data_IF_243732460322
#
_entry.id   IF_243732460322
#
_cell.length_a   1.000
_cell.length_b   1.000
_cell.length_c   1.000
_cell.angle_alpha   90.00
_cell.angle_beta   90.00
_cell.angle_gamma   90.00
#
_symmetry.space_group_name_H-M   'P 1'
#
loop_
_entity.id
_entity.type
_entity.pdbx_description
1 polymer ?
#
# COMPACT_ATOMS: atom_id res chain seq x y z
N UNK A 1 -18.36 12.85 -1.06
CA UNK A 1 -16.89 12.16 -0.76
C UNK A 1 -16.37 10.87 -1.53
N UNK A 2 -15.98 10.92 -2.55
CA UNK A 2 -15.71 9.53 -3.78
C UNK A 2 -15.04 8.41 -3.15
N UNK A 3 -15.91 7.34 -3.03
CA UNK A 3 -15.12 6.17 -2.26
C UNK A 3 -13.78 5.54 -3.06
N UNK A 4 -13.41 6.44 -3.75
CA UNK A 4 -12.54 5.94 -4.96
C UNK A 4 -11.10 6.57 -4.35
N UNK A 5 -10.93 7.65 -3.51
CA UNK A 5 -9.68 7.84 -3.25
C UNK A 5 -8.61 7.10 -2.54
N UNK A 6 -9.40 6.33 -1.63
CA UNK A 6 -8.72 5.40 -0.84
C UNK A 6 -8.88 3.83 -0.77
N UNK A 7 -9.00 3.80 -2.22
CA UNK A 7 -8.81 2.47 -2.66
C UNK A 7 -7.45 2.41 -3.16
N UNK A 8 -6.65 1.46 -2.94
CA UNK A 8 -5.44 1.17 -3.37
C UNK A 8 -5.43 -0.04 -3.85
N UNK A 9 -4.39 -0.62 -5.32
CA UNK A 9 -4.14 -1.43 -6.36
C UNK A 9 -3.13 -2.19 -5.21
N UNK A 10 -3.33 -3.48 -5.15
CA UNK A 10 -2.42 -4.95 -4.82
C UNK A 10 -2.21 -5.33 -6.10
N UNK A 11 -0.65 -4.81 -6.09
CA UNK A 11 0.13 -5.58 -7.56
C UNK A 11 0.84 -7.22 -7.05
N UNK A 12 1.05 -8.20 -7.98
CA UNK A 12 2.19 -8.67 -7.77
C UNK A 12 3.53 -8.24 -7.95
N UNK A 13 4.55 -8.60 -7.09
CA UNK A 13 5.35 -8.66 -6.52
C UNK A 13 6.83 -8.35 -7.67
N UNK A 14 6.27 -9.39 -8.68
CA UNK A 14 7.08 -10.15 -9.43
C UNK A 14 6.71 -9.25 -11.01
N UNK A 15 5.51 -9.50 -11.31
CA UNK A 15 5.07 -9.27 -12.85
C UNK A 15 4.77 -8.19 -12.59
N UNK A 16 4.12 -6.87 -11.63
CA UNK A 16 3.68 -5.92 -11.02
C UNK A 16 1.73 -5.68 -12.04
N UNK A 17 1.35 -7.20 -12.33
CA UNK A 17 0.40 -6.60 -12.17
C UNK A 17 -0.74 -6.74 -11.70
N UNK A 18 -2.01 -6.11 -11.63
CA UNK A 18 -3.00 -6.16 -10.45
C UNK A 18 -3.59 -7.56 -10.57
N UNK A 19 -3.86 -7.66 -8.72
CA UNK A 19 -3.75 -8.92 -8.28
C UNK A 19 -4.96 -8.83 -6.93
N UNK A 20 -5.40 -7.45 -6.75
CA UNK A 20 -6.37 -7.04 -5.75
C UNK A 20 -6.46 -5.43 -5.54
N UNK A 21 -7.03 -5.01 -4.72
CA UNK A 21 -7.51 -3.95 -4.17
C UNK A 21 -8.09 -4.10 -2.85
N UNK A 22 -7.69 -2.78 -1.95
CA UNK A 22 -7.76 -2.45 -0.23
C UNK A 22 -8.38 -1.10 -0.08
N UNK A 23 -8.70 -1.12 0.28
CA UNK A 23 -9.68 0.21 0.87
C UNK A 23 -8.32 0.83 2.23
N UNK A 24 -7.06 1.89 1.87
CA UNK A 24 -5.97 2.44 2.12
C UNK A 24 -6.37 2.70 4.02
N UNK A 25 -8.01 3.21 4.64
CA UNK A 25 -8.29 3.69 5.77
C UNK A 25 -8.17 2.44 6.55
N UNK A 26 -8.19 1.14 6.32
CA UNK A 26 -8.62 -0.19 6.79
C UNK A 26 -7.35 -1.18 6.77
N UNK A 27 -6.69 -0.54 5.44
CA UNK A 27 -5.69 -1.41 5.52
C UNK A 27 -5.95 -3.85 4.81
N UNK A 28 -5.11 -4.09 5.04
CA UNK A 28 -4.99 -5.85 5.22
C UNK A 28 -4.21 -6.64 5.64
N UNK A 29 -4.69 -7.69 6.52
CA UNK A 29 -3.80 -8.62 7.64
C UNK A 29 -3.84 -9.54 7.15
N UNK A 30 -2.59 -10.28 6.38
CA UNK A 30 -2.82 -11.87 6.54
C UNK A 30 -3.45 -12.26 4.72
N UNK A 31 -3.96 -11.13 4.27
CA UNK A 31 -4.77 -11.60 3.09
C UNK A 31 -4.49 -12.12 1.83
N UNK A 32 -4.45 -12.99 1.20
CA UNK A 32 -3.92 -13.48 0.05
C UNK A 32 -4.40 -13.17 -1.37
N UNK A 33 -3.01 -13.18 -1.80
CA UNK A 33 -3.93 -12.74 -3.54
C UNK A 33 -3.16 -13.93 -3.81
N UNK A 34 -3.61 -14.59 -5.07
CA UNK A 34 -3.33 -15.44 -5.95
C UNK A 34 -2.37 -14.19 -7.38
N UNK A 35 -1.91 -14.76 -8.01
CA UNK A 35 -1.07 -14.05 -9.19
C UNK A 35 -1.38 -15.46 -10.25
N UNK A 36 -2.39 -15.05 -11.73
CA UNK A 36 -2.24 -16.33 -12.33
C UNK A 36 -0.86 -16.53 -12.95
N UNK A 37 0.00 -15.42 -13.18
CA UNK A 37 1.87 -15.54 -13.92
C UNK A 37 2.51 -16.35 -13.42
N UNK A 38 2.08 -15.66 -12.34
CA UNK A 38 3.30 -16.96 -11.06
C UNK A 38 2.57 -18.11 -10.55
N UNK A 39 1.43 -18.20 -10.96
CA UNK A 39 0.74 -19.54 -10.33
C UNK A 39 0.98 -19.57 -8.70
N UNK A 40 1.52 -18.40 -8.35
CA UNK A 40 1.57 -18.58 -6.38
C UNK A 40 0.44 -17.76 -5.89
N UNK A 41 0.41 -17.84 -4.78
CA UNK A 41 -0.11 -17.15 -3.79
C UNK A 41 0.51 -16.26 -2.96
N UNK A 42 0.09 -15.05 -2.44
CA UNK A 42 1.31 -13.81 -1.71
C UNK A 42 0.59 -13.76 -0.28
N UNK A 43 0.44 -13.60 0.46
CA UNK A 43 0.58 -12.85 1.64
C UNK A 43 0.97 -11.55 2.10
N UNK A 44 -0.12 -10.29 2.10
CA UNK A 44 0.35 -9.24 2.15
C UNK A 44 -0.51 -8.63 3.69
N UNK A 45 0.51 -7.71 4.36
CA UNK A 45 -0.21 -7.51 5.47
C UNK A 45 0.32 -5.97 5.36
N UNK A 46 -0.78 -4.99 5.31
CA UNK A 46 -0.26 -3.69 4.84
C UNK A 46 -1.10 -2.79 6.04
N UNK A 47 -0.58 -2.15 6.89
CA UNK A 47 -1.45 -1.33 8.20
C UNK A 47 -2.40 0.07 7.18
N UNK A 48 -2.79 0.70 7.83
CA UNK A 48 -3.94 1.54 7.45
C UNK A 48 -3.25 2.69 7.48
N UNK A 49 -3.52 3.67 6.41
CA UNK A 49 -2.95 5.02 6.44
C UNK A 49 -3.73 5.57 7.74
N UNK A 50 -3.39 5.68 8.41
CA UNK A 50 -3.48 6.95 9.71
C UNK A 50 -3.21 7.98 8.99
N UNK A 51 -3.90 9.29 8.81
CA UNK A 51 -3.32 10.58 8.76
C UNK A 51 -2.24 10.75 9.14
N UNK A 52 -1.12 10.68 9.28
CA UNK A 52 -0.37 11.04 9.79
C UNK A 52 0.60 12.21 9.03
N UNK A 53 -0.36 13.59 9.71
CA UNK A 53 0.12 15.07 9.39
C UNK A 53 1.13 14.88 8.57
N UNK A 54 1.92 15.04 8.25
CA UNK A 54 3.42 15.20 7.42
C UNK A 54 4.28 16.27 8.64
N UNK A 55 4.75 15.62 9.31
CA UNK A 55 5.70 16.51 10.35
C UNK A 55 7.06 16.44 9.27
N UNK A 56 7.23 17.88 8.43
CA UNK A 56 8.36 18.01 7.86
C UNK A 56 9.70 18.42 9.05
N UNK A 57 10.11 17.97 9.52
CA UNK A 57 11.60 17.79 10.02
C UNK A 57 12.31 18.68 8.94
N UNK A 58 12.38 19.97 9.20
CA UNK A 58 12.83 20.90 8.66
C UNK A 58 14.62 20.38 8.85
N UNK A 59 15.44 20.21 8.30
CA UNK A 59 16.46 19.89 9.06
C UNK A 59 17.36 21.15 8.03
N UNK A 60 17.53 22.25 9.10
CA UNK A 60 18.66 23.38 9.20
C UNK A 60 19.84 22.95 8.42
N UNK A 61 20.57 22.78 8.03
CA UNK A 61 21.60 22.22 7.09
C UNK A 61 22.11 23.52 7.13
N UNK A 62 23.05 23.73 8.74
CA UNK A 62 24.23 24.72 8.70
C UNK A 62 25.44 24.63 8.01
N UNK A 63 25.80 25.13 6.90
CA UNK A 63 26.90 25.34 6.12
C UNK A 63 27.79 25.96 7.41
N UNK A 64 28.98 25.03 7.45
CA UNK A 64 30.32 25.84 8.24
C UNK A 64 31.32 25.65 7.42
#
# INVERSE_FOLDING_TARGET
MLLEDYQKKVKCPIHECLIGKYDSRIGITNTTFYCPKCKKEYTFTIRAQKKEKSVKILTNKKRL
#
